data_IF_918368574310
#
_entry.id   IF_918368574310
#
_cell.length_a   1.000
_cell.length_b   1.000
_cell.length_c   1.000
_cell.angle_alpha   90.00
_cell.angle_beta   90.00
_cell.angle_gamma   90.00
#
_symmetry.space_group_name_H-M   'P 1'
#
loop_
_entity.id
_entity.type
_entity.pdbx_description
1 polymer ?
#
# COMPACT_ATOMS: atom_id res chain seq x y z
N UNK A 1 -10.98 3.76 23.88
CA UNK A 1 -9.50 3.93 23.10
C UNK A 1 -9.74 4.50 21.62
N UNK A 2 -9.49 5.61 20.94
CA UNK A 2 -9.87 5.98 20.19
C UNK A 2 -9.20 4.45 18.98
N UNK A 3 -9.83 4.38 17.68
CA UNK A 3 -8.88 3.82 16.69
C UNK A 3 -8.44 4.63 15.95
N UNK A 4 -6.81 4.73 15.91
CA UNK A 4 -6.38 5.84 15.05
C UNK A 4 -6.27 5.37 14.08
N UNK A 5 -6.90 5.72 12.63
CA UNK A 5 -6.90 5.57 11.62
C UNK A 5 -5.49 5.31 11.07
N UNK A 6 -4.84 4.16 10.44
CA UNK A 6 -3.40 4.07 10.33
C UNK A 6 -3.45 5.17 9.06
N UNK A 7 -2.05 6.05 9.01
CA UNK A 7 -1.80 7.11 7.98
C UNK A 7 -1.96 5.64 6.58
N UNK A 8 -2.85 6.30 5.48
CA UNK A 8 -2.95 5.48 4.53
C UNK A 8 -1.98 5.80 3.26
N UNK A 9 -0.83 4.99 3.23
CA UNK A 9 0.04 5.69 1.60
C UNK A 9 -0.44 5.59 0.48
N UNK A 10 -0.24 6.72 -0.26
CA UNK A 10 -0.47 6.40 -1.64
C UNK A 10 0.06 5.14 -2.38
N UNK A 11 -0.71 4.70 -3.21
CA UNK A 11 -0.05 3.45 -4.28
C UNK A 11 0.78 3.54 -4.46
N UNK A 12 1.13 4.68 -4.94
CA UNK A 12 3.09 4.56 -5.31
C UNK A 12 3.83 4.91 -4.32
N UNK A 13 3.83 5.39 -2.43
CA UNK A 13 4.29 5.41 -2.11
C UNK A 13 4.41 3.95 -1.56
N UNK A 14 3.62 3.04 -1.04
CA UNK A 14 3.87 1.74 -0.90
C UNK A 14 4.44 0.71 -1.16
N UNK A 15 4.66 1.49 -3.22
CA UNK A 15 5.26 0.47 -3.87
C UNK A 15 6.39 0.42 -3.68
N UNK A 16 6.95 1.73 -3.88
CA UNK A 16 8.54 2.21 -3.61
C UNK A 16 8.85 1.57 -2.14
N UNK A 17 8.55 1.49 -0.92
CA UNK A 17 8.41 0.74 0.19
C UNK A 17 8.57 -0.31 0.33
N UNK A 18 7.50 -0.93 -0.55
CA UNK A 18 7.57 -2.44 -0.39
C UNK A 18 9.09 -2.76 -1.35
N UNK A 19 9.45 -2.34 -2.78
CA UNK A 19 10.38 -2.59 -3.60
C UNK A 19 12.10 -2.17 -3.13
N UNK A 20 11.79 -1.10 -2.30
CA UNK A 20 12.60 -0.66 -1.67
C UNK A 20 13.74 -1.30 -0.42
N UNK A 21 12.38 -1.80 0.03
CA UNK A 21 12.35 -2.68 1.67
C UNK A 21 13.17 -4.55 0.96
N UNK A 22 12.73 -4.88 0.11
CA UNK A 22 12.97 -5.88 -0.84
C UNK A 22 14.37 -5.98 -1.35
N UNK A 23 14.57 -5.06 -1.79
CA UNK A 23 16.11 -4.81 -2.13
C UNK A 23 16.91 -4.27 -1.07
N UNK A 24 16.64 -4.11 0.05
CA UNK A 24 17.54 -3.67 1.13
C UNK A 24 18.10 -2.59 1.07
N UNK A 25 17.47 -1.55 0.34
CA UNK A 25 17.66 0.10 0.19
C UNK A 25 17.06 0.70 0.78
N UNK A 26 18.32 1.86 1.34
CA UNK A 26 17.98 2.47 2.70
C UNK A 26 17.29 3.90 2.27
N UNK A 27 16.67 4.89 3.35
CA UNK A 27 15.63 6.21 2.98
C UNK A 27 17.25 6.62 2.32
N UNK A 28 18.26 6.90 2.61
CA UNK A 28 19.05 7.68 2.22
C UNK A 28 19.83 7.56 0.86
N UNK A 29 19.92 6.22 0.06
CA UNK A 29 20.43 5.99 -0.75
C UNK A 29 19.24 6.50 -1.84
N UNK A 30 18.03 6.25 -1.41
CA UNK A 30 17.02 6.80 -2.75
C UNK A 30 17.32 8.15 -2.45
N UNK A 31 17.11 8.71 -1.47
CA UNK A 31 17.39 10.38 -1.28
C UNK A 31 18.88 11.13 -2.13
N UNK A 32 19.59 10.44 -1.65
CA UNK A 32 21.07 10.58 -2.51
C UNK A 32 20.84 10.76 -4.28
N UNK A 33 20.47 9.53 -4.44
CA UNK A 33 20.15 9.15 -6.25
C UNK A 33 18.91 10.74 -6.72
N UNK A 34 17.90 10.65 -5.91
CA UNK A 34 17.13 11.44 -6.29
C UNK A 34 17.14 13.06 -5.92
N UNK A 35 18.47 13.29 -5.35
CA UNK A 35 18.67 14.38 -4.96
C UNK A 35 17.52 15.32 -4.10
N UNK A 36 17.33 14.39 -2.66
CA UNK A 36 16.20 14.97 -1.50
C UNK A 36 16.63 14.50 -0.67
N UNK A 37 15.55 15.01 0.62
CA UNK A 37 16.03 14.61 1.70
C UNK A 37 15.60 13.16 2.42
N UNK A 38 15.83 12.58 3.00
CA UNK A 38 15.45 11.46 3.61
C UNK A 38 13.83 11.43 4.44
N UNK A 39 14.16 12.49 4.89
CA UNK A 39 12.66 13.04 5.28
C UNK A 39 11.78 13.23 4.47
N UNK A 40 11.85 13.87 3.22
CA UNK A 40 10.86 13.91 1.72
C UNK A 40 10.31 12.04 1.43
N UNK A 41 11.38 11.32 1.28
CA UNK A 41 11.43 9.98 0.81
C UNK A 41 10.19 9.72 2.13
N UNK A 42 10.72 9.67 3.60
CA UNK A 42 9.48 9.06 4.03
C UNK A 42 8.31 9.68 3.95
N UNK A 43 8.30 10.84 4.18
CA UNK A 43 6.48 11.32 3.53
C UNK A 43 6.31 10.98 2.08
N UNK A 44 7.24 10.78 1.55
CA UNK A 44 6.27 9.86 -0.14
C UNK A 44 5.79 8.69 0.24
N UNK A 45 6.33 7.49 0.86
CA UNK A 45 6.46 5.93 1.67
C UNK A 45 5.62 6.26 2.03
N UNK A 46 4.95 7.29 2.85
CA UNK A 46 3.55 7.35 4.36
C UNK A 46 2.69 8.48 3.60
N UNK A 47 2.86 8.52 2.42
CA UNK A 47 1.00 9.04 1.83
C UNK A 47 1.12 10.55 2.09
N UNK A 48 2.42 11.23 2.90
CA UNK A 48 2.56 12.59 3.71
C UNK A 48 2.55 13.37 2.42
N UNK A 49 3.19 13.29 1.82
CA UNK A 49 3.05 14.40 0.19
C UNK A 49 3.30 13.16 -0.58
N UNK A 50 2.85 13.88 -2.10
CA UNK A 50 2.69 13.43 -3.54
C UNK A 50 4.09 13.69 -4.01
N UNK A 51 4.59 12.05 -4.43
CA UNK A 51 5.21 11.84 -5.46
C UNK A 51 5.20 12.72 -7.06
N UNK A 52 5.80 14.08 -7.26
CA UNK A 52 5.86 14.37 -8.51
C UNK A 52 6.37 13.35 -9.77
N UNK A 53 5.12 13.44 -10.77
CA UNK A 53 5.24 12.26 -12.20
C UNK A 53 6.76 12.64 -12.35
N UNK A 54 7.25 13.38 -12.79
CA UNK A 54 8.64 12.92 -13.15
C UNK A 54 9.99 12.44 -12.24
N UNK A 55 9.65 12.24 -10.90
CA UNK A 55 10.23 11.91 -9.93
C UNK A 55 9.81 10.44 -9.83
N UNK A 56 8.78 9.69 -10.59
CA UNK A 56 8.38 8.88 -10.17
C UNK A 56 8.81 7.33 -10.95
N UNK A 57 8.84 8.37 -12.31
CA UNK A 57 10.10 7.44 -13.28
C UNK A 57 11.24 7.07 -13.22
N UNK A 58 11.79 8.30 -12.23
CA UNK A 58 13.34 7.75 -11.66
C UNK A 58 13.08 6.77 -10.67
N UNK A 59 12.37 7.14 -9.89
CA UNK A 59 11.87 6.23 -8.81
C UNK A 59 11.88 4.62 -9.11
N UNK A 60 11.04 4.23 -10.35
CA UNK A 60 10.73 3.16 -10.74
C UNK A 60 12.17 2.65 -11.32
N UNK A 61 12.62 2.94 -12.37
CA UNK A 61 14.72 3.13 -12.77
C UNK A 61 15.18 2.62 -11.85
N UNK A 62 15.07 3.64 -10.98
CA UNK A 62 16.32 3.02 -9.38
C UNK A 62 16.04 1.74 -8.66
N UNK A 63 14.18 1.49 -9.08
CA UNK A 63 14.38 0.14 -8.12
C UNK A 63 13.64 -0.99 -9.01
N UNK A 64 14.36 -0.46 -10.30
CA UNK A 64 13.97 -1.54 -11.39
C UNK A 64 12.84 -2.35 -11.78
N UNK A 65 11.62 -1.62 -11.24
CA UNK A 65 10.25 -1.64 -11.90
C UNK A 65 9.99 -0.80 -12.62
N UNK A 66 8.71 -1.63 -13.36
CA UNK A 66 8.12 -1.03 -14.15
C UNK A 66 7.30 0.52 -14.00
N UNK A 67 7.19 1.79 -14.53
CA UNK A 67 7.03 3.02 -14.05
C UNK A 67 5.29 2.67 -13.69
N UNK A 68 4.38 2.01 -14.62
CA UNK A 68 3.00 1.73 -14.46
C UNK A 68 2.59 1.28 -13.09
N UNK A 69 3.47 0.16 -12.09
CA UNK A 69 3.02 -0.43 -11.08
C UNK A 69 3.23 0.63 -9.94
N UNK A 70 3.98 1.54 -10.13
CA UNK A 70 3.59 2.63 -9.47
C UNK A 70 2.15 3.54 -8.86
N UNK A 71 1.26 3.21 -9.90
CA UNK A 71 0.11 3.50 -10.10
C UNK A 71 -0.69 2.32 -9.43
N UNK A 72 -0.59 1.03 -9.32
CA UNK A 72 -1.62 -0.02 -9.01
C UNK A 72 -1.06 -0.09 -7.50
N UNK A 73 -2.68 -0.38 -6.88
CA UNK A 73 -2.75 -0.72 -5.20
C UNK A 73 -1.47 -1.38 -4.94
N UNK A 74 -0.81 -0.26 -3.81
CA UNK A 74 0.61 -0.99 -3.36
C UNK A 74 -0.17 -2.32 -2.15
N UNK A 75 0.90 -2.96 -2.33
CA UNK A 75 0.88 -4.27 -1.54
C UNK A 75 0.42 -3.70 0.49
N UNK A 76 -0.62 -4.18 0.49
CA UNK A 76 -0.93 -4.25 1.86
C UNK A 76 -0.31 -5.04 3.22
N UNK A 77 0.58 -3.98 3.68
CA UNK A 77 1.27 -5.27 4.73
C UNK A 77 0.04 -5.39 5.82
N UNK A 78 -0.21 -6.02 6.12
CA UNK A 78 -1.50 -6.52 7.25
C UNK A 78 -0.77 -7.56 8.16
N UNK A 79 -0.61 -6.62 9.41
CA UNK A 79 -0.16 -6.94 11.16
C UNK A 79 -0.77 -8.30 11.11
N UNK A 80 0.25 -9.16 11.92
CA UNK A 80 0.19 -10.18 12.05
C UNK A 80 -1.24 -10.80 13.20
N UNK A 81 -1.80 -10.06 13.45
CA UNK A 81 -2.89 -10.01 14.31
C UNK A 81 -4.15 -9.53 13.44
N UNK A 82 -3.92 -8.98 12.63
CA UNK A 82 -5.18 -8.39 11.56
C UNK A 82 -5.24 -10.08 10.30
N UNK A 83 -3.93 -10.74 9.78
CA UNK A 83 -3.63 -11.68 8.99
C UNK A 83 -4.93 -13.12 10.21
N UNK A 84 -4.37 -13.47 11.57
CA UNK A 84 -4.95 -14.30 12.13
C UNK A 84 -6.77 -14.24 12.05
N UNK A 85 -6.99 -12.73 12.19
CA UNK A 85 -8.25 -12.73 12.16
C UNK A 85 -8.92 -12.76 10.95
N UNK A 86 -7.99 -12.37 9.89
CA UNK A 86 -8.88 -12.32 8.49
C UNK A 86 -8.74 -13.90 7.85
N UNK A 87 -7.80 -14.92 8.35
CA UNK A 87 -8.01 -16.29 8.38
C UNK A 87 -9.31 -16.80 8.93
N UNK A 88 -9.07 -16.62 10.35
CA UNK A 88 -10.56 -16.80 10.64
C UNK A 88 -11.74 -16.65 10.41
N UNK A 89 -11.56 -15.25 9.69
CA UNK A 89 -13.41 -15.01 9.07
C UNK A 89 -13.24 -16.10 7.92
N UNK A 90 -12.06 -16.29 6.82
CA UNK A 90 -12.45 -16.53 5.85
C UNK A 90 -12.66 -18.33 5.92
N UNK A 91 -12.24 -19.14 7.28
CA UNK A 91 -12.60 -20.01 7.92
C UNK A 91 -14.13 -20.44 8.09
N UNK A 92 -14.99 -19.11 8.39
CA UNK A 92 -16.28 -18.97 8.73
C UNK A 92 -17.49 -20.23 7.95
N UNK A 93 -18.13 -20.43 8.21
CA UNK A 93 -19.08 -20.98 7.31
C UNK A 93 -19.60 -19.99 6.38
N UNK A 94 -20.33 -20.18 5.28
CA UNK A 94 -20.74 -18.94 4.17
C UNK A 94 -22.11 -18.09 5.24
N UNK A 95 -22.74 -18.73 5.71
CA UNK A 95 -23.85 -18.13 7.02
C UNK A 95 -23.35 -17.28 7.61
N UNK A 96 -22.17 -17.61 8.28
CA UNK A 96 -21.76 -16.63 9.28
C UNK A 96 -20.90 -15.21 8.69
N UNK A 97 -19.92 -15.84 7.78
CA UNK A 97 -19.52 -14.23 6.74
C UNK A 97 -20.90 -14.00 6.37
N UNK A 98 -21.85 -14.05 6.15
CA UNK A 98 -22.81 -13.43 5.56
C UNK A 98 -23.39 -11.91 6.55
N UNK A 99 -23.59 -12.74 7.64
CA UNK A 99 -23.96 -11.97 8.90
C UNK A 99 -23.36 -11.11 9.50
N UNK A 100 -21.77 -11.45 9.12
CA UNK A 100 -20.77 -10.59 9.63
C UNK A 100 -20.43 -9.53 8.45
N UNK A 101 -20.79 -9.72 7.12
CA UNK A 101 -20.92 -8.44 6.20
C UNK A 101 -22.21 -7.66 6.34
N UNK A 102 -22.99 -8.17 6.90
CA UNK A 102 -24.25 -7.09 7.15
C UNK A 102 -24.22 -6.32 8.74
N UNK A 103 -23.30 -6.68 9.60
CA UNK A 103 -22.83 -6.38 11.01
C UNK A 103 -22.17 -5.18 10.70
N UNK A 104 -20.76 -5.55 9.88
CA UNK A 104 -20.33 -4.73 9.50
C UNK A 104 -20.64 -3.51 8.13
N UNK A 105 -21.69 -3.75 7.74
CA UNK A 105 -22.00 -2.81 6.82
C UNK A 105 -21.64 -2.65 5.13
N UNK A 106 -21.07 -3.79 5.22
CA UNK A 106 -20.01 -3.91 3.66
C UNK A 106 -21.39 -4.19 3.20
N UNK A 107 -22.38 -3.47 2.37
CA UNK A 107 -23.09 -4.05 1.17
C UNK A 107 -22.28 -4.07 -0.38
N UNK A 108 -22.38 -5.44 -0.70
CA UNK A 108 -21.46 -6.10 -2.19
C UNK A 108 -21.14 -5.34 -2.73
N UNK A 109 -19.35 -5.15 -2.50
CA UNK A 109 -18.73 -4.31 -3.88
C UNK A 109 -19.00 -5.33 -4.85
N UNK A 110 -19.78 -5.08 -5.71
CA UNK A 110 -19.93 -5.54 -7.27
C UNK A 110 -19.06 -5.05 -8.19
N UNK A 111 -17.89 -5.58 -7.92
CA UNK A 111 -16.59 -5.20 -8.68
C UNK A 111 -17.22 -4.94 -10.42
N UNK A 112 -16.84 -4.09 -10.70
CA UNK A 112 -16.95 -3.24 -12.10
C UNK A 112 -15.56 -3.67 -12.14
N UNK A 113 -15.54 -4.81 -12.88
CA UNK A 113 -14.11 -5.07 -13.62
C UNK A 113 -14.26 -4.34 -14.59
N UNK A 114 -13.69 -3.40 -14.56
CA UNK A 114 -13.10 -2.15 -15.85
C UNK A 114 -12.68 -3.58 -16.81
N UNK A 115 -13.63 -4.01 -17.85
CA UNK A 115 -13.38 -4.40 -19.07
C UNK A 115 -12.88 -3.21 -19.77
N UNK A 116 -11.87 -4.33 -20.57
CA UNK A 116 -11.06 -3.46 -21.64
C UNK A 116 -12.41 -2.74 -22.62
#
# INVERSE_FOLDING_TARGET
>A
MPVSRPETPTHAGAMIRHHRRRRGITLVEVAQVMAVSAATVSRWERGRETIPFPRREALAEMLGIDPTRLLEPGPVELPAEDRHWLECIHSLPASEQAALRELVGMRSFNGERASC
#
